data_IF_941829712120
#
_entry.id   IF_941829712120
#
_cell.length_a   1.000
_cell.length_b   1.000
_cell.length_c   1.000
_cell.angle_alpha   90.00
_cell.angle_beta   90.00
_cell.angle_gamma   90.00
#
_symmetry.space_group_name_H-M   'P 1'
#
loop_
_entity.id
_entity.type
_entity.pdbx_description
1 polymer ?
#
# COMPACT_ATOMS: atom_id res chain seq x y z
N UNK A 1 22.29 12.21 -3.07
CA UNK A 1 21.25 12.31 -1.99
C UNK A 1 19.87 11.92 -2.76
N UNK A 2 18.31 11.19 -2.27
CA UNK A 2 17.47 11.12 -2.65
C UNK A 2 16.61 10.75 -1.63
N UNK A 3 15.11 11.23 -1.59
CA UNK A 3 14.40 11.23 -0.67
C UNK A 3 13.28 10.00 -0.85
N UNK A 4 13.07 8.16 -0.41
CA UNK A 4 12.24 7.54 -0.38
C UNK A 4 11.38 7.76 0.74
N UNK A 5 9.95 7.16 -0.69
CA UNK A 5 8.87 6.51 0.37
C UNK A 5 8.39 5.91 0.02
N UNK A 6 8.65 4.45 1.09
CA UNK A 6 8.27 3.08 0.93
C UNK A 6 6.89 2.86 1.51
N UNK A 7 5.77 1.85 0.60
CA UNK A 7 4.68 2.08 0.43
C UNK A 7 4.54 0.59 0.72
N UNK A 8 4.15 -0.09 1.49
CA UNK A 8 3.66 -1.12 1.79
C UNK A 8 2.09 -1.65 0.77
N UNK A 9 2.27 -3.11 0.78
CA UNK A 9 1.44 -4.01 0.45
C UNK A 9 -0.12 -4.22 1.14
N UNK A 10 -0.96 -4.87 1.46
CA UNK A 10 -2.17 -5.36 2.09
C UNK A 10 -1.34 -6.25 2.97
N UNK A 11 -2.56 -6.24 4.44
CA UNK A 11 -2.00 -6.92 5.87
C UNK A 11 -0.73 -6.16 6.52
N UNK A 12 0.08 -5.70 6.02
CA UNK A 12 1.51 -5.15 6.04
C UNK A 12 1.52 -3.82 6.96
N UNK A 13 2.59 -3.26 6.98
CA UNK A 13 3.11 -1.91 7.88
C UNK A 13 4.30 -1.60 7.10
N UNK A 14 5.19 -0.26 7.64
CA UNK A 14 6.09 0.14 7.76
C UNK A 14 7.43 -0.83 7.89
N UNK A 15 7.24 -1.93 8.90
CA UNK A 15 8.16 -2.70 9.26
C UNK A 15 8.51 -3.94 8.26
N UNK A 16 7.49 -3.89 7.30
CA UNK A 16 8.20 -4.80 6.39
C UNK A 16 9.33 -4.27 5.36
N UNK A 17 9.78 -2.98 5.16
CA UNK A 17 10.33 -2.34 4.71
C UNK A 17 11.67 -2.11 5.66
N UNK A 18 12.09 -2.87 7.06
CA UNK A 18 12.73 -2.52 8.04
C UNK A 18 14.36 -3.42 7.62
N UNK A 19 14.43 -4.11 6.59
CA UNK A 19 15.84 -4.80 6.65
C UNK A 19 16.20 -4.09 5.24
N UNK A 20 15.58 -3.58 4.34
CA UNK A 20 15.53 -2.78 3.05
C UNK A 20 16.49 -1.21 3.44
N UNK A 21 15.68 -0.47 4.48
CA UNK A 21 15.89 0.93 5.06
C UNK A 21 17.51 1.26 5.00
N UNK A 22 17.87 0.18 5.60
CA UNK A 22 19.71 0.48 6.08
C UNK A 22 20.46 0.60 5.21
N UNK A 23 20.31 -0.17 3.96
CA UNK A 23 20.85 -0.22 2.27
C UNK A 23 21.19 1.25 1.85
N UNK A 24 19.61 1.75 1.71
CA UNK A 24 19.46 2.60 1.17
C UNK A 24 19.94 4.03 1.79
N UNK A 25 19.76 4.00 2.98
CA UNK A 25 19.99 4.98 4.32
C UNK A 25 22.10 5.03 4.28
N UNK A 26 22.68 3.66 3.92
CA UNK A 26 24.34 3.93 3.67
C UNK A 26 24.71 4.20 2.25
N UNK A 27 23.63 4.03 1.61
CA UNK A 27 23.84 5.03 0.08
C UNK A 27 23.50 6.19 -0.06
N UNK A 28 23.47 6.98 1.16
CA UNK A 28 23.26 8.11 1.41
C UNK A 28 21.60 8.84 1.32
N UNK A 29 21.03 8.17 1.28
CA UNK A 29 19.32 8.41 0.83
C UNK A 29 18.38 8.78 2.43
N UNK A 30 17.55 9.76 2.86
CA UNK A 30 17.06 9.61 3.17
C UNK A 30 15.26 8.46 3.13
N UNK A 31 15.18 7.59 4.30
CA UNK A 31 13.62 7.10 3.82
C UNK A 31 12.85 7.31 5.10
N UNK A 32 11.67 7.38 4.18
CA UNK A 32 10.25 6.67 4.69
C UNK A 32 9.68 5.86 4.44
N UNK A 33 8.71 5.05 5.34
CA UNK A 33 8.31 4.07 5.45
C UNK A 33 6.56 3.90 6.49
N UNK A 34 6.11 4.80 5.83
CA UNK A 34 4.93 5.01 6.99
C UNK A 34 4.20 3.78 6.52
N UNK A 35 3.24 3.41 8.10
CA UNK A 35 2.44 2.52 8.21
C UNK A 35 0.93 3.11 7.77
N UNK A 36 0.30 2.76 6.76
CA UNK A 36 -1.21 3.02 6.37
C UNK A 36 -2.35 2.93 7.67
N UNK A 37 -3.26 3.72 7.62
CA UNK A 37 -4.33 3.44 8.89
C UNK A 37 -5.06 2.51 8.77
N UNK A 38 -5.16 1.70 9.91
CA UNK A 38 -6.39 0.62 10.50
C UNK A 38 -4.95 -0.45 9.90
N UNK A 39 -3.79 -0.51 9.72
CA UNK A 39 -2.96 -1.65 9.21
C UNK A 39 -1.80 -1.72 10.51
N UNK A 40 -1.43 -3.04 10.60
CA UNK A 40 -0.17 -2.74 11.82
C UNK A 40 -0.25 -2.31 12.71
N UNK A 41 1.21 -1.40 12.73
CA UNK A 41 1.44 -0.27 14.18
C UNK A 41 0.07 0.51 14.36
N UNK A 42 -0.80 1.07 13.16
CA UNK A 42 -2.15 1.52 13.55
C UNK A 42 -3.36 1.01 13.54
N UNK A 43 -3.52 -0.77 13.78
CA UNK A 43 -4.05 -1.50 13.81
C UNK A 43 -5.24 -1.17 14.43
N UNK A 44 -4.88 -0.40 15.76
CA UNK A 44 -6.30 0.62 16.07
C UNK A 44 -6.88 1.69 15.77
N UNK A 45 -6.81 1.79 14.26
CA UNK A 45 -7.41 2.24 13.85
C UNK A 45 -8.29 2.27 12.48
N UNK A 46 -8.60 0.29 12.64
CA UNK A 46 -8.87 -0.71 11.47
C UNK A 46 -10.51 -0.12 12.06
N UNK A 47 -11.22 0.29 10.64
CA UNK A 47 -12.79 0.65 10.64
C UNK A 47 -13.19 0.11 8.96
N UNK A 48 -14.29 0.09 8.89
CA UNK A 48 -14.90 -0.34 7.89
C UNK A 48 -14.98 1.33 6.50
N UNK A 49 -14.54 1.83 7.42
CA UNK A 49 -14.50 3.36 6.32
C UNK A 49 -13.13 3.81 5.88
N UNK A 50 -12.52 2.91 6.21
CA UNK A 50 -10.74 3.23 5.65
C UNK A 50 -10.75 2.47 4.67
N UNK A 51 -10.66 3.40 3.51
CA UNK A 51 -10.26 2.93 2.27
C UNK A 51 -9.11 3.04 1.59
N UNK A 52 -9.31 3.08 0.11
CA UNK A 52 -8.06 3.40 -0.32
C UNK A 52 -8.18 4.85 -0.61
N UNK A 53 -8.81 5.59 -0.69
CA UNK A 53 -8.85 7.17 -0.67
C UNK A 53 -8.27 7.96 0.80
N UNK A 54 -7.91 6.96 2.04
CA UNK A 54 -7.69 7.35 3.33
C UNK A 54 -6.03 7.21 3.19
N UNK A 55 -5.95 6.23 2.94
CA UNK A 55 -4.25 5.51 2.15
C UNK A 55 -3.51 6.39 1.61
N UNK A 56 -4.54 6.78 0.28
CA UNK A 56 -3.70 7.96 -0.50
C UNK A 56 -3.39 9.28 -0.02
N UNK A 57 -4.69 9.90 1.45
CA UNK A 57 -4.19 10.85 2.13
C UNK A 57 -3.04 10.52 3.13
N UNK A 58 -3.02 9.42 3.93
CA UNK A 58 -1.68 8.97 4.60
C UNK A 58 -0.58 9.44 3.92
N UNK A 59 -0.10 9.18 2.87
CA UNK A 59 1.09 9.60 1.87
C UNK A 59 1.36 11.00 1.36
N UNK A 60 -0.15 11.73 1.02
CA UNK A 60 -0.29 12.87 0.83
C UNK A 60 0.47 13.99 2.00
N UNK A 61 -0.32 13.68 3.37
CA UNK A 61 -0.34 13.98 4.65
C UNK A 61 1.63 13.66 4.84
N UNK A 62 1.83 12.86 4.90
CA UNK A 62 2.86 12.80 5.47
C UNK A 62 4.24 13.76 3.76
N UNK A 63 3.73 13.85 2.57
CA UNK A 63 4.67 14.46 1.96
C UNK A 63 4.91 16.17 2.46
N UNK A 64 3.44 16.50 2.76
CA UNK A 64 3.12 17.53 3.15
C UNK A 64 3.62 18.15 4.71
N UNK A 65 3.15 17.39 5.65
CA UNK A 65 3.90 17.85 6.77
C UNK A 65 5.73 18.00 7.13
N UNK A 66 6.33 16.75 6.36
CA UNK A 66 7.28 16.82 6.33
C UNK A 66 7.75 17.90 5.02
N UNK A 67 6.70 18.33 3.99
CA UNK A 67 7.65 19.25 3.17
C UNK A 67 8.54 18.31 2.17
N UNK A 68 7.97 17.32 1.58
CA UNK A 68 9.14 16.54 0.92
C UNK A 68 8.83 17.05 -0.87
N UNK A 69 9.66 16.66 -1.48
CA UNK A 69 10.11 17.16 -2.75
C UNK A 69 10.78 16.26 -3.29
N UNK A 70 11.01 15.87 -4.40
CA UNK A 70 11.84 15.58 -5.99
C UNK A 70 11.52 13.86 -5.08
N UNK A 71 10.69 13.18 -4.42
CA UNK A 71 10.36 11.95 -4.18
C UNK A 71 10.46 10.84 -4.60
N UNK A 72 11.15 9.76 -4.57
CA UNK A 72 11.44 8.43 -5.26
C UNK A 72 10.11 7.70 -4.58
N UNK A 73 8.77 7.36 -4.97
CA UNK A 73 7.84 6.70 -4.23
C UNK A 73 7.41 5.46 -5.15
N UNK A 74 7.98 4.43 -3.97
CA UNK A 74 7.60 2.90 -4.52
C UNK A 74 6.43 2.20 -3.87
N UNK A 75 5.93 1.61 -4.45
CA UNK A 75 4.64 0.92 -3.55
C UNK A 75 4.88 -0.35 -4.14
N UNK A 76 4.61 -1.53 -2.83
CA UNK A 76 5.11 -3.14 -3.41
C UNK A 76 3.47 -3.15 -3.06
N UNK A 77 3.09 -4.33 -4.23
CA UNK A 77 1.76 -4.72 -4.24
C UNK A 77 0.70 -4.09 -4.01
N UNK A 78 -0.53 -3.99 -3.07
CA UNK A 78 -1.82 -2.71 -2.80
C UNK A 78 -1.33 -1.50 -2.60
N UNK A 79 0.32 -1.43 -2.51
CA UNK A 79 1.10 0.07 -2.15
C UNK A 79 1.20 0.37 -3.66
N UNK A 80 0.76 0.21 -4.92
CA UNK A 80 0.65 -0.17 -6.47
C UNK A 80 -0.74 1.21 -6.39
N UNK A 81 -1.83 1.03 -6.10
CA UNK A 81 -2.96 1.36 -5.91
C UNK A 81 -3.22 3.11 -5.19
N UNK A 82 -2.55 2.62 -3.82
CA UNK A 82 -2.12 4.34 -3.47
C UNK A 82 -1.28 4.63 -4.21
N UNK A 83 0.18 4.85 -4.64
CA UNK A 83 0.84 5.51 -5.04
C UNK A 83 0.57 6.14 -6.58
N UNK A 84 -0.01 5.37 -7.05
CA UNK A 84 -0.69 6.08 -8.30
C UNK A 84 -1.96 6.89 -7.88
N UNK A 85 -2.78 6.72 -7.11
CA UNK A 85 -3.44 8.16 -6.34
C UNK A 85 -2.52 9.15 -5.63
N UNK A 86 -1.72 8.99 -4.96
CA UNK A 86 -0.69 9.86 -4.45
C UNK A 86 -0.04 11.30 -5.79
N UNK A 87 0.65 10.45 -6.84
CA UNK A 87 1.25 10.98 -8.03
C UNK A 87 0.09 12.18 -8.58
N UNK A 88 -1.01 11.45 -9.07
CA UNK A 88 -1.85 11.98 -9.38
C UNK A 88 -2.36 13.54 -8.34
N UNK A 89 -2.51 13.49 -7.04
CA UNK A 89 -2.72 14.72 -5.96
C UNK A 89 -1.68 15.42 -6.22
N UNK A 90 -0.35 15.01 -5.42
CA UNK A 90 0.93 15.61 -5.64
C UNK A 90 1.81 15.69 -6.77
N UNK A 91 1.29 15.64 -7.89
CA UNK A 91 2.64 15.24 -9.07
C UNK A 91 3.91 16.30 -9.04
N UNK A 92 3.75 17.56 -7.95
CA UNK A 92 5.28 18.30 -7.79
C UNK A 92 5.60 18.08 -7.09
N UNK A 93 5.61 17.10 -6.57
CA UNK A 93 6.73 16.40 -5.11
C UNK A 93 6.85 15.35 -5.71
N UNK A 94 6.66 14.28 -6.24
CA UNK A 94 7.02 13.09 -7.13
C UNK A 94 8.60 13.31 -8.09
N UNK A 95 9.60 12.91 -8.08
CA UNK A 95 10.70 12.75 -8.71
C UNK A 95 10.22 11.63 -10.03
N UNK A 96 9.75 10.10 -9.17
CA UNK A 96 10.15 8.95 -9.50
C UNK A 96 8.98 8.39 -9.01
N UNK A 97 8.33 7.29 -9.98
CA UNK A 97 7.13 6.50 -9.44
C UNK A 97 7.72 4.95 -9.54
N UNK A 98 7.48 4.04 -8.65
CA UNK A 98 8.14 2.57 -8.64
C UNK A 98 7.14 1.98 -8.35
N UNK A 99 6.76 0.82 -9.40
CA UNK A 99 5.84 0.06 -9.04
C UNK A 99 6.60 -1.57 -8.95
N UNK A 100 6.63 -1.68 -7.55
CA UNK A 100 7.78 -3.19 -6.66
C UNK A 100 6.00 -4.47 -6.71
N UNK A 101 6.47 -5.24 -7.98
CA UNK A 101 5.69 -6.36 -7.76
C UNK A 101 4.53 -6.13 -7.70
N UNK A 102 3.75 -5.12 -8.62
CA UNK A 102 2.18 -4.38 -8.06
C UNK A 102 1.57 -4.32 -9.89
N UNK A 103 0.59 -3.80 -9.89
CA UNK A 103 -0.24 -3.43 -10.86
C UNK A 103 -0.10 -1.92 -11.45
N UNK A 104 -0.44 -1.67 -12.18
CA UNK A 104 -0.62 -0.01 -12.71
C UNK A 104 -1.67 -0.10 -12.82
N UNK A 105 -2.81 0.63 -12.30
CA UNK A 105 -4.45 1.03 -12.02
C UNK A 105 -4.40 2.10 -13.17
N UNK A 106 -5.31 1.55 -13.75
CA UNK A 106 -6.57 2.66 -14.78
C UNK A 106 -7.40 3.58 -13.96
N UNK A 107 -7.67 4.64 -14.56
CA UNK A 107 -8.84 5.59 -14.12
C UNK A 107 -9.97 4.72 -13.68
N UNK A 108 -10.83 4.67 -12.39
CA UNK A 108 -12.40 3.65 -12.23
C UNK A 108 -11.85 2.74 -12.33
N UNK A 109 -10.36 2.02 -12.09
CA UNK A 109 -10.38 0.62 -11.56
C UNK A 109 -9.94 0.61 -10.27
N UNK A 110 -10.55 -0.39 -9.41
CA UNK A 110 -10.13 -1.24 -8.14
C UNK A 110 -8.71 -1.69 -8.14
N UNK A 111 -8.40 -2.34 -7.19
CA UNK A 111 -7.36 -3.35 -7.08
C UNK A 111 -8.47 -4.83 -7.77
N UNK A 112 -9.79 -5.06 -7.82
CA UNK A 112 -10.51 -6.05 -8.15
C UNK A 112 -10.66 -6.15 -9.73
N UNK A 113 -10.74 -5.09 -10.53
CA UNK A 113 -10.40 -4.94 -12.01
C UNK A 113 -9.08 -5.14 -12.79
N UNK A 114 -7.91 -4.35 -11.62
CA UNK A 114 -6.98 -4.88 -12.74
C UNK A 114 -6.20 -6.09 -13.16
N UNK A 115 -7.09 -7.36 -13.16
CA UNK A 115 -6.41 -8.64 -13.36
C UNK A 115 -7.62 -9.55 -13.46
N UNK A 116 -7.71 -10.78 -14.34
CA UNK A 116 -9.19 -11.65 -14.10
C UNK A 116 -8.46 -12.49 -12.77
N UNK A 117 -7.31 -12.68 -12.72
CA UNK A 117 -6.46 -13.68 -11.35
C UNK A 117 -6.81 -12.78 -10.07
N UNK A 118 -6.49 -11.35 -9.87
CA UNK A 118 -6.49 -10.40 -8.99
C UNK A 118 -7.96 -10.41 -8.44
N UNK A 119 -9.11 -10.28 -9.50
CA UNK A 119 -10.66 -10.18 -9.21
C UNK A 119 -11.20 -11.77 -8.95
N UNK A 120 -10.44 -12.79 -8.90
CA UNK A 120 -10.68 -14.22 -8.55
C UNK A 120 -10.50 -14.28 -6.94
N UNK A 121 -9.01 -13.58 -6.40
CA UNK A 121 -8.60 -13.96 -5.12
C UNK A 121 -9.42 -12.59 -4.45
N UNK A 122 -9.56 -11.16 -5.06
CA UNK A 122 -10.51 -10.41 -4.00
C UNK A 122 -12.28 -10.97 -4.82
N UNK A 123 -12.59 -11.46 -4.85
CA UNK A 123 -14.24 -12.53 -4.51
C UNK A 123 -13.83 -13.69 -3.52
N UNK A 124 -12.98 -13.94 -3.34
CA UNK A 124 -12.36 -15.20 -2.20
C UNK A 124 -12.70 -14.36 -0.50
N UNK A 125 -11.94 -13.18 -1.01
CA UNK A 125 -11.27 -11.91 0.34
C UNK A 125 -13.17 -11.69 0.33
N UNK A 126 -13.55 -11.17 -0.45
CA UNK A 126 -15.31 -10.83 0.30
C UNK A 126 -15.87 -11.59 0.84
N UNK A 127 -15.66 -13.18 0.30
CA UNK A 127 -16.82 -14.44 1.13
C UNK A 127 -15.92 -14.20 2.11
N UNK A 128 -14.53 -14.94 2.64
CA UNK A 128 -14.01 -14.91 3.86
C UNK A 128 -14.64 -13.20 4.62
N UNK A 129 -14.49 -12.36 3.79
CA UNK A 129 -14.78 -11.02 4.84
C UNK A 129 -16.18 -11.28 5.56
N UNK A 130 -17.39 -11.51 4.66
CA UNK A 130 -18.75 -11.97 4.86
C UNK A 130 -18.62 -13.16 5.74
N UNK A 131 -17.88 -14.24 5.63
CA UNK A 131 -18.11 -15.23 6.82
C UNK A 131 -17.77 -15.08 8.18
N UNK A 132 -16.10 -14.46 8.44
CA UNK A 132 -15.60 -14.05 9.48
C UNK A 132 -14.88 -13.17 10.25
N UNK A 133 -15.37 -11.84 9.14
CA UNK A 133 -14.95 -10.12 9.12
C UNK A 133 -15.89 -9.10 9.09
N UNK A 134 -17.19 -9.52 9.85
CA UNK A 134 -18.37 -8.70 9.98
C UNK A 134 -19.19 -8.01 8.27
N UNK A 135 -18.55 -8.99 7.66
CA UNK A 135 -18.78 -8.59 6.45
C UNK A 135 -17.96 -7.27 5.89
N UNK A 136 -16.94 -6.93 6.12
CA UNK A 136 -16.00 -6.14 6.00
C UNK A 136 -14.32 -6.08 5.70
N UNK A 137 -14.00 -6.97 6.91
CA UNK A 137 -12.61 -7.10 7.41
C UNK A 137 -12.08 -8.06 6.65
N UNK A 138 -10.69 -8.20 6.35
CA UNK A 138 -10.30 -9.76 6.02
C UNK A 138 -8.80 -9.78 6.70
N UNK A 139 -8.77 -10.91 6.83
CA UNK A 139 -7.55 -11.26 8.02
C UNK A 139 -6.58 -12.01 7.07
N UNK A 140 -5.33 -11.85 7.75
CA UNK A 140 -4.21 -12.03 6.82
C UNK A 140 -4.17 -13.26 5.91
N UNK A 141 -3.32 -13.48 4.96
CA UNK A 141 -3.33 -14.59 4.38
C UNK A 141 -2.43 -15.64 4.33
N UNK A 142 -1.16 -15.43 5.71
CA UNK A 142 -0.27 -15.95 5.91
C UNK A 142 1.19 -14.86 5.86
N UNK A 143 2.12 -15.66 4.91
CA UNK A 143 3.57 -15.20 5.37
C UNK A 143 4.07 -14.95 3.38
N UNK A 144 3.37 -14.40 2.79
CA UNK A 144 3.29 -13.76 1.45
C UNK A 144 5.01 -14.39 0.46
N UNK A 145 5.25 -15.81 0.15
CA UNK A 145 5.98 -16.04 0.02
C UNK A 145 7.40 -16.59 0.77
N UNK A 146 6.87 -15.38 2.27
CA UNK A 146 8.23 -16.15 3.01
C UNK A 146 8.31 -17.55 3.69
N UNK A 147 9.10 -18.23 3.23
CA UNK A 147 9.05 -19.49 3.57
C UNK A 147 10.14 -20.12 4.38
N UNK A 148 11.37 -18.98 5.09
CA UNK A 148 12.32 -19.62 6.21
C UNK A 148 12.23 -18.81 7.53
N UNK A 149 12.53 -19.69 8.15
CA UNK A 149 13.03 -19.09 9.56
C UNK A 149 13.93 -17.79 9.79
N UNK A 150 14.54 -16.18 10.73
CA UNK A 150 12.89 -16.58 11.45
C UNK A 150 12.09 -15.55 10.85
N UNK A 151 12.69 -15.07 9.62
CA UNK A 151 11.71 -13.77 8.72
C UNK A 151 10.16 -14.15 8.68
N UNK A 152 9.98 -15.91 8.60
CA UNK A 152 8.52 -16.48 8.47
C UNK A 152 7.87 -16.26 9.64
N UNK A 153 8.39 -16.17 11.08
CA UNK A 153 7.54 -16.30 12.29
C UNK A 153 7.43 -14.66 12.56
N UNK A 154 8.67 -14.02 12.53
CA UNK A 154 8.55 -12.65 12.43
C UNK A 154 7.01 -11.50 11.71
N UNK A 155 6.98 -12.35 10.34
CA UNK A 155 5.90 -11.61 9.27
C UNK A 155 4.85 -11.99 10.26
N UNK A 156 4.45 -13.50 10.06
CA UNK A 156 3.67 -13.74 11.07
C UNK A 156 3.05 -12.81 12.15
N UNK A 157 3.85 -12.68 12.82
CA UNK A 157 3.65 -11.72 13.99
C UNK A 157 3.06 -10.22 13.83
N UNK A 158 3.24 -9.74 13.01
CA UNK A 158 2.77 -8.65 12.35
C UNK A 158 2.06 -8.31 11.80
N UNK A 159 1.35 -9.07 10.65
CA UNK A 159 0.82 -8.74 9.56
C UNK A 159 -0.91 -8.56 10.34
N UNK A 160 -1.59 -7.91 10.30
CA UNK A 160 -3.05 -7.81 10.53
C UNK A 160 -4.20 -7.51 9.62
N UNK A 161 -5.23 -7.77 10.34
CA UNK A 161 -6.26 -7.45 9.50
C UNK A 161 -6.57 -6.28 8.43
N UNK A 162 -7.28 -6.22 7.38
CA UNK A 162 -7.30 -5.21 6.57
C UNK A 162 -8.98 -4.69 6.11
N UNK A 163 -9.53 -3.62 5.66
CA UNK A 163 -10.86 -3.35 5.34
C UNK A 163 -11.11 -3.41 3.84
N UNK A 164 -12.02 -4.43 3.82
CA UNK A 164 -12.08 -4.95 1.76
C UNK A 164 -12.61 -3.93 1.28
N UNK A 165 -12.96 -2.74 1.69
CA UNK A 165 -13.23 -1.27 0.89
C UNK A 165 -11.80 -1.09 0.59
N UNK A 166 -11.12 -1.18 0.96
CA UNK A 166 -9.38 -0.64 0.11
C UNK A 166 -9.19 -1.20 -0.88
N UNK A 167 -9.68 -2.47 -1.06
CA UNK A 167 -9.42 -3.30 -2.39
C UNK A 167 -10.65 -2.97 -3.15
N UNK A 168 -11.89 -2.85 -3.04
CA UNK A 168 -13.08 -2.50 -3.69
C UNK A 168 -13.05 -1.32 -4.12
N UNK A 169 -12.25 -0.52 -3.78
CA UNK A 169 -13.02 1.51 -3.36
C UNK A 169 -12.15 1.62 -5.11
N UNK A 170 -12.67 2.07 -6.26
CA UNK A 170 -12.12 2.66 -7.42
C UNK A 170 -11.47 3.63 -7.15
N UNK A 171 -10.12 3.71 -8.23
CA UNK A 171 -9.40 5.01 -7.75
C UNK A 171 -9.75 6.10 -9.02
N UNK A 172 -9.84 6.99 -8.49
CA UNK A 172 -10.20 8.39 -9.49
C UNK A 172 -8.97 9.21 -9.45
N UNK A 173 -8.44 9.64 -11.11
CA UNK A 173 -7.61 10.28 -11.36
C UNK A 173 -7.93 11.51 -11.92
N UNK A 174 -7.59 12.41 -11.71
CA UNK A 174 -7.63 13.84 -12.24
C UNK A 174 -6.96 14.09 -12.96
N UNK A 175 -5.74 13.12 -13.30
CA UNK A 175 -4.66 13.46 -14.66
C UNK A 175 -4.73 12.11 -15.08
N UNK A 176 -5.67 11.24 -15.71
CA UNK A 176 -5.05 9.55 -16.31
C UNK A 176 -3.53 9.75 -16.70
N UNK A 177 -3.60 10.81 -17.93
CA UNK A 177 -2.58 10.77 -18.19
C UNK A 177 -1.02 10.43 -17.79
N UNK A 178 -0.82 10.33 -16.15
CA UNK A 178 0.37 10.61 -15.37
C UNK A 178 0.94 9.63 -15.02
N UNK A 179 0.41 8.42 -15.13
CA UNK A 179 0.49 6.81 -15.35
C UNK A 179 0.48 6.00 -16.43
N UNK A 180 0.49 6.93 -17.24
CA UNK A 180 0.50 6.48 -19.21
C UNK A 180 1.49 6.71 -19.87
N UNK A 181 2.77 6.90 -18.79
CA UNK A 181 4.26 7.62 -19.76
C UNK A 181 5.13 6.14 -19.54
#
# INVERSE_FOLDING_TARGET
MATFVLVHGGWHGGWCWQKVIPFLEAAGHEVYAPTLTGLAERASELSPDVGLDTHIQDIVGLLQEKNLHGVILVGHSYGGMVITGVVDQAPERIAHLVYLDTFVPRDGESMADVSPMVAMVIGLLRRQAQAHGDGWRIDSRGTYGVTTEPDRSWVLSKVTPQPLKTLEQPLHLKNPAIVSA
#
